data_IF_522724753984
#
_entry.id   IF_522724753984
#
_cell.length_a   1.000
_cell.length_b   1.000
_cell.length_c   1.000
_cell.angle_alpha   90.00
_cell.angle_beta   90.00
_cell.angle_gamma   90.00
#
_symmetry.space_group_name_H-M   'P 1'
#
loop_
_entity.id
_entity.type
_entity.pdbx_description
1 polymer ?
#
# COMPACT_ATOMS: atom_id res chain seq x y z
N UNK A 1 13.45 14.29 0.90
CA UNK A 1 12.57 15.67 1.18
C UNK A 1 11.84 14.77 2.57
N UNK A 2 11.32 15.44 3.75
CA UNK A 2 10.34 15.07 4.89
C UNK A 2 9.22 15.30 4.66
N UNK A 3 8.27 14.20 4.71
CA UNK A 3 7.16 14.65 4.80
C UNK A 3 6.28 14.35 6.03
N UNK A 4 5.66 15.85 6.23
CA UNK A 4 5.36 16.55 7.92
C UNK A 4 3.80 16.08 7.61
N UNK A 5 3.27 15.57 8.20
CA UNK A 5 1.36 15.36 8.26
C UNK A 5 1.29 15.10 9.22
N UNK A 6 0.26 16.08 9.98
CA UNK A 6 -0.38 15.41 11.44
C UNK A 6 -2.00 14.86 10.83
N UNK A 7 -1.72 13.30 11.73
CA UNK A 7 -3.43 13.17 11.66
C UNK A 7 -4.02 13.36 12.68
N UNK A 8 -5.34 14.39 12.15
CA UNK A 8 -5.97 15.15 13.13
C UNK A 8 -7.29 14.81 13.28
N UNK A 9 -8.06 15.01 14.25
CA UNK A 9 -9.61 14.55 14.83
C UNK A 9 -10.11 15.35 14.28
N UNK A 10 -11.36 15.70 13.60
CA UNK A 10 -12.20 16.46 13.51
C UNK A 10 -13.53 16.22 14.20
N UNK A 11 -14.46 17.23 14.78
CA UNK A 11 -14.07 18.42 14.70
C UNK A 11 -13.04 19.14 15.82
N UNK A 12 -12.87 18.27 16.86
CA UNK A 12 -12.04 18.74 18.11
C UNK A 12 -10.71 19.41 17.81
N UNK A 13 -9.87 19.00 16.29
CA UNK A 13 -8.79 19.51 15.90
C UNK A 13 -7.77 18.88 17.05
N UNK A 14 -7.87 17.87 17.71
CA UNK A 14 -6.90 17.38 17.90
C UNK A 14 -5.86 16.65 17.22
N UNK A 15 -4.70 16.62 17.42
CA UNK A 15 -3.30 16.37 16.72
C UNK A 15 -3.63 14.82 17.48
N UNK A 16 -3.37 13.88 16.30
CA UNK A 16 -3.48 12.56 17.14
C UNK A 16 -1.55 11.91 17.07
N UNK A 17 -1.28 12.07 16.04
CA UNK A 17 0.17 11.62 15.55
C UNK A 17 0.45 12.71 14.83
N UNK A 18 1.74 13.32 15.08
CA UNK A 18 2.95 14.15 14.37
C UNK A 18 3.23 13.24 13.66
N UNK A 19 3.11 12.82 12.28
CA UNK A 19 4.00 11.84 11.50
C UNK A 19 5.31 12.61 11.16
N UNK A 20 6.21 12.35 11.13
CA UNK A 20 7.71 12.62 10.27
C UNK A 20 7.81 11.04 9.31
N UNK A 21 7.67 11.53 8.00
CA UNK A 21 8.03 10.45 7.15
C UNK A 21 9.47 10.85 6.77
N UNK A 22 10.44 10.19 6.85
CA UNK A 22 12.12 10.95 6.49
C UNK A 22 12.54 9.87 5.17
N UNK A 23 12.74 11.17 4.12
CA UNK A 23 13.78 10.42 2.85
C UNK A 23 12.03 9.86 1.97
N UNK A 24 10.95 10.27 2.38
CA UNK A 24 10.01 9.58 0.93
C UNK A 24 9.93 11.13 -0.02
N UNK A 25 9.76 10.82 -1.48
CA UNK A 25 9.65 11.88 -2.10
C UNK A 25 8.19 12.19 -2.30
N UNK A 26 7.16 11.27 -2.43
CA UNK A 26 5.93 11.18 -2.46
C UNK A 26 5.37 10.28 -1.76
N UNK A 27 4.35 10.58 -0.71
CA UNK A 27 3.09 9.45 -0.60
C UNK A 27 1.71 9.37 -1.26
N UNK A 28 1.44 8.02 -0.99
CA UNK A 28 0.11 7.84 -1.27
C UNK A 28 -0.92 7.33 0.26
N UNK A 29 -2.25 7.61 0.34
CA UNK A 29 -2.79 7.51 1.80
C UNK A 29 -4.31 6.63 1.14
N UNK A 30 -4.53 5.67 2.04
CA UNK A 30 -5.26 4.74 1.62
C UNK A 30 -6.12 4.37 3.39
N UNK A 31 -7.32 4.75 3.13
CA UNK A 31 -8.23 5.04 3.95
C UNK A 31 -9.21 3.23 4.98
N UNK A 32 -8.49 2.42 5.28
CA UNK A 32 -9.45 1.35 5.47
C UNK A 32 -11.45 1.66 5.43
N UNK A 33 -12.16 0.76 4.99
CA UNK A 33 -13.51 1.10 5.22
C UNK A 33 -14.72 1.66 6.85
N UNK A 34 -13.63 0.97 7.53
CA UNK A 34 -14.51 1.33 8.36
C UNK A 34 -13.39 2.84 9.62
N UNK A 35 -12.43 3.04 9.04
CA UNK A 35 -11.58 3.65 9.51
C UNK A 35 -10.93 3.48 10.79
N UNK A 36 -10.64 1.98 10.67
CA UNK A 36 -9.64 0.99 11.83
C UNK A 36 -8.18 1.14 11.32
N UNK A 37 -7.67 1.56 10.10
CA UNK A 37 -6.38 1.49 9.78
C UNK A 37 -6.42 3.03 8.60
N UNK A 38 -5.12 3.60 8.85
CA UNK A 38 -4.65 4.30 7.66
C UNK A 38 -2.99 3.68 6.43
N UNK A 39 -3.38 3.14 5.78
CA UNK A 39 -2.17 2.93 5.00
C UNK A 39 -1.57 4.30 4.61
N UNK A 40 -0.07 4.35 5.04
CA UNK A 40 0.72 5.46 3.95
C UNK A 40 2.09 4.82 3.14
N UNK A 41 1.25 4.56 1.88
CA UNK A 41 2.46 4.51 1.10
C UNK A 41 3.60 5.35 0.82
N UNK A 42 5.27 5.21 0.77
CA UNK A 42 6.02 5.91 0.87
C UNK A 42 6.76 5.71 -0.59
N UNK A 43 7.32 6.50 -1.40
CA UNK A 43 8.33 6.75 -2.45
C UNK A 43 9.26 7.01 -2.21
N UNK A 44 10.22 5.85 -1.47
CA UNK A 44 11.10 6.79 -1.27
C UNK A 44 12.73 6.50 -2.25
N UNK A 45 11.94 6.57 -3.84
CA UNK A 45 13.08 6.34 -4.90
C UNK A 45 13.68 8.08 -4.42
N UNK A 46 15.08 7.30 -5.42
CA UNK A 46 16.12 8.72 -5.78
C UNK A 46 16.71 9.20 -6.94
N UNK A 47 17.44 9.65 -7.47
CA UNK A 47 18.52 10.12 -8.08
C UNK A 47 19.53 8.59 -8.00
N UNK A 48 19.88 8.31 -6.80
CA UNK A 48 21.04 7.29 -6.62
C UNK A 48 20.24 5.96 -6.48
N UNK A 49 18.96 5.79 -6.36
CA UNK A 49 18.05 4.77 -6.01
C UNK A 49 17.00 4.42 -6.70
N UNK A 50 16.87 4.50 -8.09
CA UNK A 50 15.30 4.76 -8.98
C UNK A 50 14.32 3.99 -8.63
N UNK A 51 15.14 2.73 -7.97
CA UNK A 51 13.92 1.75 -7.72
C UNK A 51 13.95 1.79 -6.29
N UNK A 52 12.37 2.13 -5.15
CA UNK A 52 13.05 3.01 -3.95
C UNK A 52 12.85 1.40 -3.42
N UNK A 53 13.31 1.35 -2.38
CA UNK A 53 12.25 0.62 -0.97
C UNK A 53 11.17 1.68 -0.73
N UNK A 54 9.77 0.96 -1.05
CA UNK A 54 9.24 1.35 -0.81
C UNK A 54 8.26 0.81 0.40
N UNK A 55 7.92 1.69 1.27
CA UNK A 55 7.30 1.23 2.85
C UNK A 55 6.29 1.66 3.23
N UNK A 56 5.12 0.42 3.14
CA UNK A 56 4.11 0.59 3.79
C UNK A 56 3.92 0.85 5.46
N UNK A 57 3.52 2.28 5.49
CA UNK A 57 3.26 2.68 6.93
C UNK A 57 1.42 2.30 7.46
N UNK A 58 0.84 1.42 7.96
CA UNK A 58 0.21 1.13 8.46
C UNK A 58 -0.31 1.60 9.96
N UNK A 59 -1.10 2.79 9.71
CA UNK A 59 -1.79 3.13 11.36
C UNK A 59 -2.95 2.59 11.94
N UNK A 60 -2.65 2.07 13.52
CA UNK A 60 -4.06 1.37 13.68
C UNK A 60 -4.88 2.40 14.73
N UNK A 61 -5.75 3.03 14.10
CA UNK A 61 -6.14 4.36 15.16
C UNK A 61 -7.18 3.58 15.81
N UNK A 62 -7.65 2.46 16.42
CA UNK A 62 -8.46 1.98 17.07
C UNK A 62 -7.97 1.74 18.73
N UNK A 63 -6.43 1.77 18.24
CA UNK A 63 -5.47 0.97 19.21
C UNK A 63 -4.95 2.65 20.24
N UNK A 64 -4.67 1.90 21.48
CA UNK A 64 -4.01 3.20 22.04
C UNK A 64 -2.63 3.68 21.83
N UNK A 65 -2.33 5.24 21.84
CA UNK A 65 -1.45 5.50 21.01
C UNK A 65 -1.01 5.60 19.33
N UNK A 66 -1.62 4.91 18.73
CA UNK A 66 -1.75 4.88 17.18
C UNK A 66 -0.20 3.85 16.70
N UNK A 67 -0.31 3.00 17.22
CA UNK A 67 0.84 2.02 16.63
C UNK A 67 1.04 2.10 15.11
N UNK A 68 2.19 2.30 14.85
CA UNK A 68 2.11 1.92 13.32
C UNK A 68 3.06 1.24 12.87
N UNK A 69 2.64 0.34 11.96
CA UNK A 69 3.87 -0.86 11.27
C UNK A 69 4.48 -0.96 9.82
N UNK A 70 5.58 -1.32 9.79
CA UNK A 70 5.98 -0.96 8.71
C UNK A 70 5.98 -2.15 8.08
N UNK A 71 5.62 -2.31 6.65
CA UNK A 71 5.60 -3.37 5.60
C UNK A 71 6.71 -2.91 5.01
N UNK A 72 7.83 -3.51 4.78
CA UNK A 72 8.94 -3.60 3.34
C UNK A 72 8.93 -4.88 2.54
N UNK A 73 9.24 -4.17 1.51
CA UNK A 73 9.72 -5.14 0.66
C UNK A 73 10.86 -5.76 0.39
N UNK A 74 10.81 -6.76 0.32
CA UNK A 74 12.44 -7.59 0.31
C UNK A 74 13.10 -7.16 -0.88
N UNK A 75 12.72 -6.64 -2.13
CA UNK A 75 12.99 -6.40 -3.18
C UNK A 75 13.19 -5.23 -3.91
N UNK A 76 13.86 -4.33 -4.32
CA UNK A 76 13.27 -3.08 -4.46
C UNK A 76 12.26 -3.19 -5.53
N UNK A 77 11.30 -2.72 -6.08
CA UNK A 77 9.90 -2.37 -6.47
C UNK A 77 9.01 -1.30 -6.23
N UNK A 78 8.20 -0.94 -7.91
CA UNK A 78 7.05 -0.04 -7.18
C UNK A 78 5.63 -0.49 -6.82
N UNK A 79 5.15 0.44 -6.45
CA UNK A 79 3.63 -0.33 -5.74
C UNK A 79 3.15 0.21 -7.15
N UNK A 80 2.15 -0.45 -7.78
CA UNK A 80 1.18 -0.42 -8.95
C UNK A 80 -0.21 -0.24 -8.11
N UNK A 81 -0.20 -1.75 -8.07
CA UNK A 81 -1.80 -1.05 -7.01
C UNK A 81 -1.93 -1.39 -5.54
N UNK A 82 -2.30 -0.67 -4.40
CA UNK A 82 -3.08 -1.33 -3.29
C UNK A 82 -4.32 -0.78 -2.88
N UNK A 83 -4.94 -1.94 -2.20
CA UNK A 83 -6.72 -1.89 -1.67
C UNK A 83 -6.88 -3.49 -0.41
N UNK A 84 -7.33 -2.25 0.68
CA UNK A 84 -7.98 -2.40 1.71
C UNK A 84 -8.89 -3.92 1.30
N UNK A 85 -8.73 -5.08 2.51
CA UNK A 85 -10.39 -5.62 2.41
C UNK A 85 -11.30 -4.84 2.88
N UNK A 86 -12.59 -4.95 2.91
CA UNK A 86 -13.62 -3.70 3.56
C UNK A 86 -13.72 -4.53 4.95
N UNK A 87 -13.72 -3.98 5.70
CA UNK A 87 -14.43 -4.12 7.20
C UNK A 87 -13.24 -5.04 7.67
N UNK A 88 -12.68 -5.47 7.09
CA UNK A 88 -11.03 -6.30 7.51
C UNK A 88 -9.64 -5.97 7.77
N UNK A 89 -8.65 -6.67 7.92
CA UNK A 89 -7.49 -6.19 8.84
C UNK A 89 -6.40 -6.52 7.62
N UNK A 90 -6.58 -7.34 6.72
CA UNK A 90 -6.00 -7.67 5.12
C UNK A 90 -5.82 -6.10 4.28
N UNK A 91 -5.00 -6.67 3.47
CA UNK A 91 -4.68 -5.81 2.65
C UNK A 91 -3.88 -6.56 1.08
N UNK A 92 -4.06 -6.15 0.15
CA UNK A 92 -3.78 -6.34 -1.30
C UNK A 92 -2.42 -5.36 -1.79
N UNK A 93 -1.47 -5.68 -2.32
CA UNK A 93 -0.48 -4.97 -2.62
C UNK A 93 -0.03 -5.39 -4.40
N UNK A 94 -0.47 -4.90 -5.28
CA UNK A 94 0.73 -5.21 -7.10
C UNK A 94 1.99 -4.40 -6.42
N UNK A 95 3.22 -5.00 -6.68
CA UNK A 95 4.42 -4.34 -6.81
C UNK A 95 4.99 -4.87 -8.16
N UNK A 96 6.09 -4.32 -9.06
CA UNK A 96 6.80 -4.68 -9.75
C UNK A 96 7.49 -3.39 -10.49
N UNK A 97 9.04 -3.60 -11.19
CA UNK A 97 9.82 -2.81 -11.80
C UNK A 97 9.15 -2.82 -13.12
N UNK A 98 8.34 -2.98 -13.68
CA UNK A 98 8.14 -3.38 -15.26
C UNK A 98 6.42 -4.05 -15.06
N UNK A 99 5.67 -2.87 -16.23
CA UNK A 99 4.28 -3.65 -15.91
C UNK A 99 3.29 -5.06 -16.46
N UNK A 100 4.98 -5.70 -16.79
CA UNK A 100 5.16 -7.36 -16.52
C UNK A 100 5.86 -8.08 -15.61
N UNK A 101 6.16 -7.49 -14.76
CA UNK A 101 7.22 -8.33 -14.14
C UNK A 101 6.40 -7.96 -12.11
N UNK A 102 4.71 -7.90 -12.61
CA UNK A 102 3.72 -7.56 -11.13
C UNK A 102 3.95 -8.98 -10.26
N UNK A 103 3.91 -8.64 -8.81
CA UNK A 103 3.58 -9.60 -7.87
C UNK A 103 2.51 -8.82 -7.16
N UNK A 104 1.75 -10.32 -6.66
CA UNK A 104 0.26 -9.57 -6.29
C UNK A 104 0.57 -10.28 -4.69
N UNK A 105 0.56 -9.59 -3.59
CA UNK A 105 0.93 -9.79 -2.08
C UNK A 105 -0.15 -9.56 -1.20
N UNK A 106 -0.70 -10.34 -0.48
CA UNK A 106 -1.48 -10.07 0.45
C UNK A 106 -1.03 -10.29 1.84
N UNK A 107 -0.61 -9.64 2.78
CA UNK A 107 -0.62 -8.85 4.20
C UNK A 107 -1.87 -9.50 5.23
N UNK A 108 -1.61 -9.35 6.52
CA UNK A 108 -2.07 -9.58 7.29
C UNK A 108 -1.83 -8.60 8.64
N UNK A 109 -2.73 -7.60 8.76
CA UNK A 109 -1.64 -6.61 9.98
C UNK A 109 -1.68 -7.00 11.32
N UNK A 110 -3.08 -8.06 11.76
CA UNK A 110 -2.92 -8.67 13.13
C UNK A 110 -1.59 -9.60 13.15
N UNK A 111 -1.09 -10.16 12.11
CA UNK A 111 -0.05 -11.25 12.23
C UNK A 111 0.85 -11.02 11.44
N UNK A 112 0.97 -9.82 11.23
CA UNK A 112 2.38 -8.96 10.60
C UNK A 112 2.98 -9.88 9.79
N UNK A 113 2.02 -10.44 8.52
CA UNK A 113 2.79 -11.74 7.73
C UNK A 113 2.06 -11.66 6.31
N UNK A 114 3.30 -12.08 5.43
CA UNK A 114 2.48 -12.53 4.11
C UNK A 114 1.68 -13.72 3.79
N UNK A 115 0.48 -13.30 3.72
CA UNK A 115 -0.83 -14.89 3.48
C UNK A 115 -0.32 -15.18 2.36
N UNK A 116 -0.41 -14.61 1.22
CA UNK A 116 -0.10 -15.21 -0.20
C UNK A 116 0.54 -14.03 -0.82
N UNK A 117 1.49 -14.97 -2.44
CA UNK A 117 1.95 -14.64 -2.99
C UNK A 117 2.04 -15.33 -4.67
N UNK A 118 1.63 -14.28 -5.37
CA UNK A 118 1.39 -14.52 -6.89
C UNK A 118 2.00 -13.91 -7.88
N UNK A 119 3.02 -14.14 -9.08
CA UNK A 119 3.17 -13.44 -10.13
C UNK A 119 1.82 -13.14 -10.96
N UNK A 120 1.80 -11.43 -11.10
CA UNK A 120 0.45 -10.79 -12.16
C UNK A 120 1.27 -9.98 -13.25
N UNK A 121 0.12 -10.15 -14.08
CA UNK A 121 0.22 -8.35 -14.87
C UNK A 121 -0.47 -7.31 -14.71
N UNK A 122 -1.80 -7.79 -13.69
CA UNK A 122 -2.59 -7.12 -12.81
C UNK A 122 -2.13 -5.43 -12.48
N UNK A 123 -3.06 -4.35 -12.89
CA UNK A 123 -2.71 -3.01 -12.71
C UNK A 123 -3.77 -2.34 -11.41
N UNK A 124 -4.52 -3.14 -11.47
CA UNK A 124 -5.46 -3.10 -10.03
C UNK A 124 -6.03 -4.45 -9.28
N UNK A 125 -6.00 -3.53 -8.03
CA UNK A 125 -6.68 -5.05 -7.20
C UNK A 125 -8.26 -4.41 -6.87
N UNK A 126 -9.32 -5.09 -6.68
CA UNK A 126 -11.36 -4.56 -6.17
C UNK A 126 -11.31 -5.74 -5.29
N UNK A 127 -11.32 -5.27 -4.16
CA UNK A 127 -11.92 -6.54 -2.97
C UNK A 127 -13.42 -6.89 -3.19
N UNK A 128 -13.73 -7.52 -3.06
CA UNK A 128 -15.39 -8.08 -3.00
C UNK A 128 -15.74 -7.11 -1.29
N UNK A 129 -16.80 -6.30 -1.42
CA UNK A 129 -17.46 -5.80 -0.28
C UNK A 129 -17.55 -6.58 0.70
N UNK A 130 -17.74 -8.00 0.90
CA UNK A 130 -18.26 -9.03 1.70
C UNK A 130 -16.55 -9.22 2.66
N UNK A 131 -15.48 -9.21 1.80
CA UNK A 131 -14.33 -9.85 1.96
C UNK A 131 -14.39 -10.90 1.27
N UNK A 132 -13.19 -11.88 1.31
CA UNK A 132 -12.74 -13.22 0.81
C UNK A 132 -12.50 -13.48 -0.68
N UNK A 133 -13.14 -12.18 -1.68
CA UNK A 133 -12.83 -12.51 -2.83
C UNK A 133 -12.05 -11.06 -3.59
N UNK A 134 -11.43 -11.32 -3.99
CA UNK A 134 -10.52 -9.83 -5.14
C UNK A 134 -10.88 -10.52 -6.89
N UNK A 135 -10.86 -9.33 -7.24
CA UNK A 135 -10.62 -9.01 -8.84
C UNK A 135 -9.63 -8.61 -9.14
N UNK A 136 -8.66 -8.67 -10.20
CA UNK A 136 -7.78 -8.02 -11.03
C UNK A 136 -7.85 -7.52 -12.00
N UNK A 137 -7.22 -6.72 -12.79
CA UNK A 137 -7.51 -6.11 -14.18
C UNK A 137 -5.95 -6.52 -14.92
N UNK A 138 -5.49 -7.29 -15.49
CA UNK A 138 -4.70 -6.82 -16.95
C UNK A 138 -5.09 -6.33 -17.84
N UNK A 139 -3.88 -5.39 -18.52
CA UNK A 139 -3.72 -4.37 -19.31
C UNK A 139 -4.21 -4.83 -20.38
N UNK A 140 -4.82 -4.93 -22.02
CA UNK A 140 -5.05 -5.02 -22.94
C UNK A 140 -3.63 -5.94 -23.49
N UNK A 141 -3.56 -6.98 -24.01
CA UNK A 141 -2.45 -7.06 -24.42
C UNK A 141 -2.40 -6.81 -26.45
N UNK A 142 -1.58 -5.65 -26.55
CA UNK A 142 -1.15 -5.30 -27.98
C UNK A 142 -0.41 -6.36 -29.02
N UNK A 143 -1.32 -6.93 -29.36
CA UNK A 143 -0.64 -7.57 -30.55
C UNK A 143 -0.47 -6.69 -31.51
N UNK A 144 1.36 -6.10 -31.58
CA UNK A 144 1.94 -5.71 -32.50
C UNK A 144 1.32 -6.59 -33.74
N UNK A 145 1.07 -6.00 -34.64
CA UNK A 145 0.63 -7.13 -36.35
C UNK A 145 2.31 -6.64 -36.41
N UNK A 146 3.00 -8.33 -36.69
CA UNK A 146 4.18 -8.36 -37.37
C UNK A 146 3.63 -8.03 -38.79
N UNK A 147 3.78 -6.88 -39.53
CA UNK A 147 4.41 -6.32 -40.85
C UNK A 147 6.00 -6.82 -41.69
#
# INVERSE_FOLDING_TARGET
MNLHGPLVHVPSKKVLVNTLVVGAQNCEMHWQSDGNYLAVLLDQSSERHPSAYINIAIFELKKPHIPVEFFEFERESKIVAFAWEPKGHRFGVIQGLTPYSGELTFYDVDLLQVLATKKTMAMNIQWNPTGRFVATRCPPFSKKKMD
#
